data_IF_230581128735
#
_entry.id   IF_230581128735
#
_cell.length_a   1.000
_cell.length_b   1.000
_cell.length_c   1.000
_cell.angle_alpha   90.00
_cell.angle_beta   90.00
_cell.angle_gamma   90.00
#
_symmetry.space_group_name_H-M   'P 1'
#
loop_
_entity.id
_entity.type
_entity.pdbx_description
1 polymer ?
#
# COMPACT_ATOMS: atom_id res chain seq x y z
N UNK A 1 10.43 82.20 -25.22
CA UNK A 1 11.72 81.62 -25.82
C UNK A 1 12.07 81.69 -24.25
N UNK A 2 13.80 81.00 -23.98
CA UNK A 2 14.06 80.42 -22.78
C UNK A 2 15.02 81.74 -22.36
N UNK A 3 15.26 81.66 -20.85
CA UNK A 3 15.77 81.70 -20.27
C UNK A 3 16.91 81.00 -18.58
N UNK A 4 17.46 79.93 -19.41
CA UNK A 4 18.77 80.36 -18.90
C UNK A 4 19.13 80.27 -17.46
N UNK A 5 19.68 79.01 -17.22
CA UNK A 5 21.26 79.73 -16.35
C UNK A 5 22.12 78.13 -15.78
N UNK A 6 23.39 78.03 -16.10
CA UNK A 6 24.62 77.49 -15.85
C UNK A 6 24.99 77.58 -14.62
N UNK A 7 25.12 76.63 -13.29
CA UNK A 7 26.58 77.35 -12.74
C UNK A 7 26.95 76.53 -11.86
N UNK A 8 28.09 75.60 -11.23
CA UNK A 8 28.72 75.20 -10.61
C UNK A 8 28.33 74.87 -8.97
N UNK A 9 28.44 73.85 -8.30
CA UNK A 9 29.42 73.58 -7.18
C UNK A 9 29.82 72.39 -6.38
N UNK A 10 31.05 71.60 -6.58
CA UNK A 10 30.85 70.17 -5.66
C UNK A 10 30.34 70.50 -3.55
N UNK A 11 30.84 69.71 -2.94
CA UNK A 11 30.47 68.48 -2.64
C UNK A 11 30.32 68.87 -1.26
N UNK A 12 28.96 68.34 -0.44
CA UNK A 12 28.80 68.00 0.80
C UNK A 12 28.20 66.66 1.69
N UNK A 13 29.41 66.23 2.67
CA UNK A 13 28.92 64.82 3.11
C UNK A 13 27.89 64.19 3.78
N UNK A 14 27.39 62.80 3.34
CA UNK A 14 26.63 62.16 3.83
C UNK A 14 26.91 60.37 4.30
N UNK A 15 27.90 60.07 4.43
CA UNK A 15 27.90 58.73 4.97
C UNK A 15 27.25 58.70 6.64
N UNK A 16 26.64 57.37 6.06
CA UNK A 16 26.82 56.18 7.82
C UNK A 16 25.28 56.18 8.24
N UNK A 17 24.75 55.16 7.33
CA UNK A 17 23.64 54.26 8.06
C UNK A 17 23.12 52.60 7.35
N UNK A 18 23.68 52.81 6.22
CA UNK A 18 23.94 51.74 4.98
C UNK A 18 24.79 50.21 5.70
N UNK A 19 25.80 50.94 6.89
CA UNK A 19 27.08 49.43 6.65
C UNK A 19 26.68 48.48 8.21
N UNK A 20 25.68 49.04 9.14
CA UNK A 20 25.43 48.78 10.40
C UNK A 20 24.55 47.35 10.15
N UNK A 21 23.31 47.95 9.40
CA UNK A 21 22.31 46.65 9.23
C UNK A 21 22.83 45.45 8.70
N UNK A 22 24.03 45.43 7.74
CA UNK A 22 23.95 44.61 7.44
C UNK A 22 24.86 43.89 7.78
N UNK A 23 25.69 43.97 8.70
CA UNK A 23 26.38 43.09 9.73
C UNK A 23 25.84 42.42 10.44
N UNK A 24 24.57 43.08 11.09
CA UNK A 24 23.69 42.88 11.98
C UNK A 24 22.76 41.24 11.41
N UNK A 25 22.37 40.75 9.98
CA UNK A 25 21.92 40.35 9.68
C UNK A 25 22.46 39.15 9.29
N UNK A 26 23.80 39.33 8.75
CA UNK A 26 25.22 38.32 8.74
C UNK A 26 25.50 37.81 10.18
N UNK A 27 25.25 38.41 11.16
CA UNK A 27 25.60 37.54 12.48
C UNK A 27 24.64 36.75 12.95
N UNK A 28 23.09 37.24 12.85
CA UNK A 28 21.93 36.36 12.85
C UNK A 28 22.30 34.75 12.26
N UNK A 29 22.41 35.18 10.76
CA UNK A 29 22.66 33.89 10.00
C UNK A 29 23.85 32.72 10.30
N UNK A 30 24.75 33.32 10.88
CA UNK A 30 25.67 32.47 11.44
C UNK A 30 25.16 31.83 12.50
N UNK A 31 24.59 32.42 13.61
CA UNK A 31 24.55 32.10 14.84
C UNK A 31 23.17 30.59 14.64
N UNK A 32 21.76 31.04 13.84
CA UNK A 32 21.55 29.96 13.47
C UNK A 32 22.52 28.54 12.67
N UNK A 33 23.30 28.95 12.06
CA UNK A 33 23.86 28.22 11.18
C UNK A 33 24.84 26.72 12.41
N UNK A 34 25.51 27.47 13.44
CA UNK A 34 26.22 26.99 14.22
C UNK A 34 24.77 26.38 15.40
N UNK A 35 23.82 26.69 15.59
CA UNK A 35 23.26 26.24 16.51
C UNK A 35 23.07 24.41 15.63
N UNK A 36 21.95 25.29 14.08
CA UNK A 36 21.79 24.27 13.81
C UNK A 36 23.16 22.56 13.58
N UNK A 37 24.44 22.79 13.25
CA UNK A 37 25.20 22.18 12.92
C UNK A 37 25.66 21.46 14.89
N UNK A 38 25.28 21.97 16.01
CA UNK A 38 25.26 21.49 17.10
C UNK A 38 24.01 20.32 17.72
N UNK A 39 23.03 21.18 16.86
CA UNK A 39 22.16 20.35 16.87
C UNK A 39 22.07 18.88 16.22
N UNK A 40 22.87 19.01 14.81
CA UNK A 40 22.69 17.53 14.04
C UNK A 40 23.95 16.81 14.72
N UNK A 41 24.95 16.87 15.52
CA UNK A 41 25.74 16.69 16.11
C UNK A 41 25.28 15.64 17.62
N UNK A 42 23.96 16.40 17.89
CA UNK A 42 23.37 15.86 19.09
C UNK A 42 22.48 14.52 18.73
N UNK A 43 21.75 14.90 17.46
CA UNK A 43 21.17 14.07 16.92
C UNK A 43 21.95 12.74 16.55
N UNK A 44 23.48 12.41 16.10
CA UNK A 44 24.17 11.74 15.60
C UNK A 44 24.65 11.04 16.89
N UNK A 45 24.83 11.71 17.66
CA UNK A 45 25.40 10.60 19.11
C UNK A 45 24.03 10.28 19.93
N UNK A 46 23.00 10.58 19.62
CA UNK A 46 22.38 9.56 20.66
C UNK A 46 21.43 8.84 19.22
N UNK A 47 21.70 8.07 18.07
CA UNK A 47 21.89 7.10 17.13
C UNK A 47 22.88 6.32 17.65
N UNK A 48 24.10 6.28 17.91
CA UNK A 48 25.27 5.76 18.74
C UNK A 48 25.14 4.66 19.63
N UNK A 49 23.85 4.61 20.67
CA UNK A 49 23.74 3.99 21.67
C UNK A 49 22.66 2.69 22.00
N UNK A 50 22.38 2.36 21.02
CA UNK A 50 21.29 1.15 20.84
C UNK A 50 21.68 0.39 20.39
N UNK A 51 22.75 -0.41 20.66
CA UNK A 51 23.31 -1.48 20.35
C UNK A 51 22.72 -2.64 21.12
N UNK A 52 21.91 -3.29 20.73
CA UNK A 52 21.06 -4.77 21.06
C UNK A 52 22.10 -5.59 20.41
N UNK A 53 23.57 -5.83 21.25
CA UNK A 53 24.31 -7.33 21.45
C UNK A 53 23.32 -8.37 21.46
N UNK A 54 22.62 -8.71 20.80
CA UNK A 54 22.34 -10.36 20.84
C UNK A 54 23.19 -11.50 19.94
N UNK A 55 24.12 -11.96 20.18
CA UNK A 55 25.09 -12.77 20.33
C UNK A 55 24.28 -14.36 20.14
N UNK A 56 24.42 -14.93 18.90
CA UNK A 56 23.94 -16.49 18.79
C UNK A 56 24.56 -16.91 17.50
N UNK A 57 25.72 -17.85 17.86
CA UNK A 57 26.46 -18.63 16.83
C UNK A 57 26.02 -18.90 16.00
N UNK A 58 26.99 -18.70 14.65
CA UNK A 58 26.59 -19.54 13.43
C UNK A 58 27.26 -20.35 13.33
N UNK A 59 26.43 -21.91 13.23
CA UNK A 59 26.41 -22.75 12.88
C UNK A 59 26.24 -23.15 11.52
N UNK A 60 27.19 -23.52 10.72
CA UNK A 60 26.64 -23.75 9.24
C UNK A 60 26.66 -24.77 8.30
N UNK A 61 25.23 -25.43 8.49
CA UNK A 61 24.92 -26.45 7.64
C UNK A 61 23.51 -26.32 7.17
N UNK A 62 23.53 -27.17 6.07
CA UNK A 62 21.75 -27.17 5.74
C UNK A 62 20.96 -26.18 5.13
N UNK A 63 21.14 -25.58 3.51
CA UNK A 63 20.12 -25.09 3.16
C UNK A 63 18.89 -26.09 3.08
N UNK A 64 17.96 -25.38 3.72
CA UNK A 64 16.44 -25.99 3.70
C UNK A 64 15.81 -24.66 2.19
N UNK A 65 15.37 -25.52 0.89
CA UNK A 65 13.99 -24.82 0.11
C UNK A 65 14.04 -24.08 0.46
N UNK A 66 13.44 -22.59 -0.09
CA UNK A 66 11.96 -21.82 0.61
C UNK A 66 10.86 -22.74 0.01
N UNK A 67 10.49 -23.44 0.96
CA UNK A 67 9.40 -23.77 1.08
C UNK A 67 8.84 -22.81 1.59
N UNK A 68 8.06 -21.84 1.32
CA UNK A 68 6.95 -20.84 1.27
C UNK A 68 6.04 -21.46 2.58
N UNK A 69 5.68 -21.18 3.47
CA UNK A 69 5.41 -21.85 4.49
C UNK A 69 3.95 -21.46 4.47
N UNK A 70 2.77 -22.39 3.30
CA UNK A 70 1.70 -22.15 2.73
C UNK A 70 0.95 -22.16 4.59
N UNK A 71 0.69 -20.85 5.21
CA UNK A 71 0.27 -20.28 6.18
C UNK A 71 -1.02 -21.26 6.85
N UNK A 72 -0.92 -22.37 7.84
CA UNK A 72 -1.76 -23.56 8.42
C UNK A 72 -3.35 -23.07 7.42
N UNK A 73 -3.83 -23.94 6.79
CA UNK A 73 -5.40 -24.00 7.17
C UNK A 73 -6.24 -23.23 8.39
N UNK A 74 -6.82 -22.34 8.41
CA UNK A 74 -7.51 -21.80 9.25
C UNK A 74 -8.85 -22.45 10.27
N UNK A 75 -8.80 -23.95 9.77
CA UNK A 75 -9.58 -24.95 10.65
C UNK A 75 -8.37 -25.50 11.44
N UNK A 76 -7.94 -25.06 12.73
CA UNK A 76 -7.75 -26.00 14.37
C UNK A 76 -8.45 -25.37 15.54
N UNK A 77 -9.86 -26.16 14.94
CA UNK A 77 -10.93 -25.95 16.27
C UNK A 77 -12.26 -26.66 15.63
N UNK A 78 -12.21 -27.41 14.31
CA UNK A 78 -13.31 -28.19 14.22
C UNK A 78 -13.51 -29.96 14.12
N UNK A 79 -13.24 -30.49 15.34
CA UNK A 79 -13.32 -31.56 14.72
C UNK A 79 -15.06 -32.32 14.84
N UNK A 80 -15.20 -32.40 13.24
CA UNK A 80 -16.34 -32.52 12.62
C UNK A 80 -16.32 -32.88 11.12
N UNK A 81 -16.63 -34.11 10.66
CA UNK A 81 -16.09 -34.48 9.41
C UNK A 81 -17.18 -33.81 8.43
N UNK A 82 -16.63 -32.56 8.38
CA UNK A 82 -16.67 -31.68 7.26
C UNK A 82 -15.93 -31.34 6.06
N UNK A 83 -16.98 -31.17 4.77
CA UNK A 83 -16.48 -30.41 3.77
C UNK A 83 -15.22 -29.19 3.49
N UNK A 84 -14.06 -29.88 3.74
CA UNK A 84 -12.82 -28.41 3.54
C UNK A 84 -12.40 -27.87 2.29
N UNK A 85 -13.44 -26.94 2.70
CA UNK A 85 -13.47 -25.79 1.84
C UNK A 85 -12.42 -24.92 1.47
N UNK A 86 -11.36 -25.55 0.39
CA UNK A 86 -10.13 -24.88 0.22
C UNK A 86 -10.06 -23.62 -0.56
N UNK A 87 -9.94 -22.25 -0.46
CA UNK A 87 -9.94 -21.11 -1.60
C UNK A 87 -8.69 -20.94 -1.71
N UNK A 88 -7.90 -20.88 -2.96
CA UNK A 88 -6.59 -20.77 -3.13
C UNK A 88 -7.20 -19.08 -4.52
N UNK A 89 -5.93 -18.08 -4.03
CA UNK A 89 -6.57 -16.75 -4.58
C UNK A 89 -4.55 -16.32 -5.41
N UNK A 90 -5.10 -15.34 -6.67
CA UNK A 90 -3.74 -15.49 -7.13
C UNK A 90 -4.22 -13.62 -7.67
N UNK A 91 -3.59 -12.56 -6.82
CA UNK A 91 -3.15 -11.60 -7.67
C UNK A 91 -2.53 -10.93 -8.81
N UNK A 92 -1.93 -11.90 -9.42
CA UNK A 92 -0.53 -11.70 -10.81
C UNK A 92 -1.89 -11.27 -11.84
N UNK A 93 -1.17 -10.17 -12.23
CA UNK A 93 -1.66 -9.95 -13.73
C UNK A 93 -1.29 -9.81 -14.51
N UNK A 94 -1.53 -10.45 -16.04
CA UNK A 94 -0.76 -9.99 -17.51
C UNK A 94 -0.99 -8.38 -18.32
N UNK A 95 0.00 -7.84 -18.06
CA UNK A 95 0.07 -6.68 -18.76
C UNK A 95 0.22 -7.03 -20.56
N UNK A 96 -0.86 -6.51 -20.92
CA UNK A 96 -1.58 -6.61 -22.41
C UNK A 96 -0.99 -5.58 -23.30
N UNK A 97 0.16 -4.88 -22.96
CA UNK A 97 1.16 -3.92 -23.62
C UNK A 97 2.39 -4.90 -24.16
N UNK A 98 2.98 -5.50 -22.68
CA UNK A 98 4.03 -5.58 -22.63
C UNK A 98 4.42 -7.30 -22.52
N UNK A 99 3.26 -8.18 -22.55
CA UNK A 99 3.11 -9.11 -22.12
C UNK A 99 4.08 -9.73 -20.89
N UNK A 100 4.12 -8.78 -19.58
CA UNK A 100 5.25 -9.12 -18.59
C UNK A 100 4.17 -9.42 -17.59
N UNK A 101 3.96 -10.36 -16.89
CA UNK A 101 3.52 -10.55 -15.63
C UNK A 101 4.12 -9.46 -14.30
N UNK A 102 2.36 -8.92 -13.94
CA UNK A 102 2.99 -7.94 -12.23
C UNK A 102 2.52 -8.40 -11.70
N UNK A 103 2.89 -8.62 -10.64
CA UNK A 103 2.92 -9.14 -8.88
C UNK A 103 2.02 -8.04 -8.38
N UNK A 104 1.66 -8.33 -7.06
CA UNK A 104 1.15 -8.07 -6.15
C UNK A 104 1.61 -6.76 -5.58
N UNK A 105 2.82 -7.02 -5.36
CA UNK A 105 3.52 -5.70 -5.02
C UNK A 105 3.69 -4.61 -6.01
N UNK A 106 4.06 -4.97 -7.19
CA UNK A 106 4.38 -4.41 -7.95
C UNK A 106 2.71 -3.71 -8.38
N UNK A 107 1.55 -3.95 -8.35
CA UNK A 107 -0.01 -3.54 -8.30
C UNK A 107 -0.15 -2.92 -7.67
N UNK A 108 0.52 -2.89 -6.21
CA UNK A 108 -0.54 -2.49 -5.44
C UNK A 108 0.95 -0.67 -5.68
N UNK A 109 2.13 -1.16 -5.79
CA UNK A 109 2.81 0.25 -6.35
C UNK A 109 2.46 1.12 -7.30
N UNK A 110 2.21 0.90 -8.39
CA UNK A 110 1.36 1.46 -9.95
C UNK A 110 0.12 1.81 -9.00
N UNK A 111 -0.39 1.35 -8.21
CA UNK A 111 -1.94 2.49 -7.91
C UNK A 111 -1.77 3.36 -7.35
N UNK A 112 -2.83 4.60 -7.75
CA UNK A 112 -3.12 6.18 -7.55
C UNK A 112 -3.83 6.04 -6.30
N UNK A 113 -3.79 7.91 -5.87
CA UNK A 113 -4.48 8.35 -4.97
C UNK A 113 -5.83 8.73 -5.18
N UNK A 114 -6.08 8.35 -6.34
CA UNK A 114 -7.26 8.75 -6.89
C UNK A 114 -8.61 7.35 -6.80
N UNK A 115 -9.71 7.54 -5.88
CA UNK A 115 -10.62 6.45 -5.23
C UNK A 115 -11.72 6.03 -6.03
N UNK A 116 -11.39 6.85 -7.20
CA UNK A 116 -12.31 6.24 -8.56
C UNK A 116 -11.67 5.78 -10.18
N UNK A 117 -10.12 5.48 -9.79
CA UNK A 117 -9.60 5.13 -10.62
C UNK A 117 -8.86 3.34 -10.07
N UNK A 118 -9.36 2.73 -11.21
CA UNK A 118 -9.29 1.05 -11.12
C UNK A 118 -8.03 0.23 -11.88
N UNK A 119 -7.00 1.44 -12.13
CA UNK A 119 -6.54 1.35 -12.82
C UNK A 119 -5.08 0.76 -11.85
N UNK A 120 -3.86 0.03 -12.09
CA UNK A 120 -2.53 0.17 -11.57
C UNK A 120 -1.16 0.14 -12.94
N UNK A 121 -0.27 1.00 -12.77
CA UNK A 121 0.60 1.16 -13.66
C UNK A 121 1.79 0.20 -14.25
N UNK A 122 2.31 -0.56 -15.06
CA UNK A 122 2.77 -1.82 -15.29
C UNK A 122 4.28 -1.21 -15.11
N UNK A 123 5.16 -1.55 -13.88
CA UNK A 123 6.35 -1.22 -13.86
C UNK A 123 7.42 -1.02 -15.17
N UNK A 124 7.05 -2.41 -15.63
CA UNK A 124 7.95 -2.48 -17.34
C UNK A 124 8.11 -1.53 -18.61
N UNK A 125 6.34 -0.97 -19.31
CA UNK A 125 5.79 -0.32 -19.56
C UNK A 125 5.37 0.83 -20.00
N UNK A 126 4.78 1.33 -18.12
CA UNK A 126 4.51 2.14 -18.03
C UNK A 126 2.70 2.28 -18.36
N UNK A 127 2.11 1.63 -19.22
CA UNK A 127 0.85 1.21 -19.96
C UNK A 127 -0.31 1.15 -18.49
N UNK A 128 -0.95 1.59 -18.24
CA UNK A 128 -2.20 1.86 -17.22
C UNK A 128 -2.92 0.40 -17.71
N UNK A 129 -3.56 -0.22 -16.67
CA UNK A 129 -4.29 -1.48 -16.56
C UNK A 129 -5.32 -2.08 -15.56
N UNK A 130 -6.08 -2.39 -15.25
CA UNK A 130 -6.52 -2.97 -14.65
C UNK A 130 -5.93 -4.11 -14.22
N UNK A 131 -5.58 -4.56 -13.15
CA UNK A 131 -5.64 -5.75 -12.27
C UNK A 131 -6.62 -6.58 -11.82
N UNK A 132 -6.15 -8.01 -11.69
CA UNK A 132 -7.66 -9.13 -11.18
C UNK A 132 -6.93 -9.67 -10.12
N UNK A 133 -8.05 -10.17 -8.91
CA UNK A 133 -8.04 -11.51 -8.28
C UNK A 133 -8.48 -12.26 -8.98
N UNK A 134 -8.03 -13.29 -8.90
CA UNK A 134 -8.58 -14.87 -9.11
C UNK A 134 -8.68 -16.02 -8.24
N UNK A 135 -9.78 -16.39 -7.84
CA UNK A 135 -10.29 -17.28 -6.93
C UNK A 135 -10.48 -18.56 -7.63
N UNK A 136 -9.77 -19.33 -6.82
CA UNK A 136 -10.53 -20.83 -7.30
C UNK A 136 -10.59 -21.66 -5.76
N UNK A 137 -11.84 -22.56 -6.57
CA UNK A 137 -12.69 -23.22 -5.30
C UNK A 137 -12.23 -24.77 -5.32
N UNK A 138 -11.56 -25.39 -4.01
CA UNK A 138 -11.31 -26.68 -4.19
C UNK A 138 -12.18 -27.21 -2.93
N UNK A 139 -13.34 -28.12 -3.81
CA UNK A 139 -13.69 -29.46 -2.48
C UNK A 139 -12.40 -30.47 -2.31
N UNK A 140 -12.21 -30.51 -0.77
CA UNK A 140 -11.37 -31.77 -0.37
C UNK A 140 -12.29 -32.74 -0.05
N UNK A 141 -13.45 -33.13 -0.60
CA UNK A 141 -14.27 -34.25 -0.68
C UNK A 141 -13.43 -35.54 -1.22
N UNK A 142 -14.22 -37.01 -0.91
CA UNK A 142 -13.03 -38.08 -1.33
C UNK A 142 -13.37 -38.26 -2.64
N UNK A 143 -13.71 -37.81 -3.20
CA UNK A 143 -14.26 -37.46 -5.23
C UNK A 143 -13.96 -36.50 -5.64
N UNK A 144 -12.67 -35.76 -5.80
CA UNK A 144 -12.39 -34.77 -6.53
C UNK A 144 -13.25 -35.26 -7.42
N UNK A 145 -14.49 -34.99 -8.05
CA UNK A 145 -14.23 -35.37 -9.62
C UNK A 145 -13.42 -34.42 -10.47
N UNK A 146 -13.07 -35.07 -11.43
CA UNK A 146 -12.55 -35.01 -12.80
C UNK A 146 -13.06 -33.75 -13.51
N UNK A 147 -13.97 -32.68 -13.01
CA UNK A 147 -14.62 -31.06 -13.81
C UNK A 147 -13.98 -30.03 -12.85
N UNK A 148 -13.93 -29.37 -13.68
CA UNK A 148 -12.75 -27.96 -13.53
C UNK A 148 -13.35 -27.43 -11.92
N UNK A 149 -12.57 -26.56 -11.02
CA UNK A 149 -12.58 -26.14 -10.44
C UNK A 149 -13.29 -24.85 -10.59
N UNK A 150 -14.36 -24.13 -9.50
CA UNK A 150 -15.49 -23.07 -9.79
C UNK A 150 -14.10 -21.69 -9.45
N UNK A 151 -13.90 -21.60 -10.51
CA UNK A 151 -12.86 -20.09 -10.89
C UNK A 151 -13.91 -18.74 -11.20
N UNK A 152 -13.70 -18.17 -10.10
CA UNK A 152 -14.24 -16.53 -10.32
C UNK A 152 -12.58 -15.36 -10.20
N UNK A 153 -12.76 -14.15 -11.39
CA UNK A 153 -11.88 -13.37 -11.68
C UNK A 153 -12.90 -12.14 -11.43
N UNK A 154 -12.23 -11.11 -10.54
CA UNK A 154 -13.26 -9.70 -9.88
C UNK A 154 -11.39 -9.11 -9.74
N UNK A 155 -12.05 -7.58 -10.50
CA UNK A 155 -11.21 -6.30 -10.44
C UNK A 155 -10.26 -6.59 -9.32
N UNK A 156 -9.21 -6.12 -9.20
CA UNK A 156 -8.25 -5.58 -7.57
C UNK A 156 -8.26 -4.58 -7.59
N UNK A 157 -9.07 -4.59 -6.55
CA UNK A 157 -9.45 -2.93 -5.84
C UNK A 157 -8.02 -2.58 -4.96
N UNK A 158 -7.83 -1.46 -5.47
CA UNK A 158 -7.00 -0.48 -4.47
C UNK A 158 -7.65 -0.71 -3.28
N UNK A 159 -7.08 -0.46 -1.79
CA UNK A 159 -7.72 0.13 -0.46
C UNK A 159 -8.50 1.25 -0.52
N UNK A 160 -7.96 1.92 -1.52
CA UNK A 160 -8.89 3.33 -1.45
C UNK A 160 -9.75 3.09 -1.96
N UNK A 161 -10.14 2.47 -3.28
CA UNK A 161 -11.72 2.62 -3.97
C UNK A 161 -12.34 1.43 -3.31
N UNK A 162 -11.49 0.41 -2.46
CA UNK A 162 -12.63 -0.78 -1.64
C UNK A 162 -13.15 -0.23 -0.34
N UNK A 163 -12.24 0.99 0.16
CA UNK A 163 -13.23 1.84 1.01
C UNK A 163 -14.17 2.48 0.86
N UNK A 164 -14.06 3.29 -0.31
CA UNK A 164 -15.23 3.56 -0.45
C UNK A 164 -15.86 3.17 -1.16
N UNK A 165 -15.91 1.89 -1.97
CA UNK A 165 -17.04 1.17 -2.79
C UNK A 165 -17.76 0.44 -1.21
N UNK A 166 -16.70 0.00 -0.15
CA UNK A 166 -17.42 -0.54 1.31
C UNK A 166 -18.15 0.34 2.10
N UNK A 167 -17.82 1.68 2.26
CA UNK A 167 -18.61 2.84 2.97
C UNK A 167 -20.10 3.31 2.09
N UNK A 168 -20.05 3.30 0.62
CA UNK A 168 -21.35 3.75 -0.01
C UNK A 168 -21.96 2.34 0.24
N UNK A 169 -21.45 0.84 -0.09
CA UNK A 169 -22.70 -0.06 0.77
C UNK A 169 -23.44 0.09 1.78
N UNK A 170 -22.22 0.24 2.88
CA UNK A 170 -22.87 0.20 4.25
C UNK A 170 -24.03 1.55 4.29
N UNK A 171 -23.60 2.86 3.71
CA UNK A 171 -25.00 3.60 3.37
C UNK A 171 -25.97 3.46 3.01
N UNK A 172 -25.88 2.91 2.19
CA UNK A 172 -27.12 2.70 1.24
C UNK A 172 -28.05 1.01 1.72
N UNK A 173 -27.21 0.19 2.49
CA UNK A 173 -27.71 -1.50 2.50
C UNK A 173 -27.96 -1.68 4.06
N UNK A 174 -26.89 -0.91 4.96
CA UNK A 174 -26.30 -1.01 6.27
C UNK A 174 -25.61 -2.12 6.65
N UNK A 175 -25.38 -2.65 7.69
CA UNK A 175 -24.32 -3.41 7.77
C UNK A 175 -24.86 -5.29 8.36
N UNK A 176 -26.05 -5.08 7.84
CA UNK A 176 -26.48 -6.61 7.86
C UNK A 176 -26.27 -7.27 6.37
N UNK A 177 -26.21 -6.42 5.31
CA UNK A 177 -25.76 -7.32 4.13
C UNK A 177 -24.47 -8.00 4.30
N UNK A 178 -23.46 -7.61 5.29
CA UNK A 178 -22.15 -8.12 5.15
C UNK A 178 -22.04 -9.86 5.72
N UNK A 179 -23.23 -9.92 6.53
CA UNK A 179 -23.65 -11.10 6.86
C UNK A 179 -24.74 -11.81 6.13
N UNK A 180 -25.27 -11.24 4.98
CA UNK A 180 -26.33 -11.94 4.24
C UNK A 180 -25.50 -12.61 3.37
N UNK A 181 -25.98 -14.21 2.89
CA UNK A 181 -25.46 -14.46 1.33
C UNK A 181 -25.43 -13.89 0.31
N UNK A 182 -26.08 -13.22 0.23
CA UNK A 182 -26.60 -12.25 -1.13
C UNK A 182 -25.51 -11.56 -1.16
N UNK A 183 -24.91 -11.33 -0.51
CA UNK A 183 -23.13 -10.46 -0.67
C UNK A 183 -22.37 -10.54 -1.35
N UNK A 184 -22.18 -12.66 -1.34
CA UNK A 184 -21.20 -12.79 -2.13
C UNK A 184 -21.79 -13.17 -4.04
N UNK A 185 -23.35 -12.39 -4.16
CA UNK A 185 -24.05 -12.57 -5.20
C UNK A 185 -23.82 -11.40 -5.99
N UNK A 186 -24.38 -10.45 -5.11
CA UNK A 186 -24.75 -8.60 -5.63
C UNK A 186 -23.45 -8.24 -5.47
N UNK A 187 -22.36 -8.35 -4.61
CA UNK A 187 -20.91 -7.39 -4.74
C UNK A 187 -19.94 -8.18 -4.45
N UNK A 188 -19.73 -9.21 -5.61
CA UNK A 188 -18.65 -10.25 -5.76
C UNK A 188 -16.95 -9.64 -5.81
N UNK A 189 -17.12 -8.53 -6.17
CA UNK A 189 -16.36 -7.89 -6.50
C UNK A 189 -15.75 -7.67 -5.08
N UNK A 190 -16.40 -6.73 -4.43
CA UNK A 190 -16.20 -6.09 -2.79
C UNK A 190 -16.07 -7.26 -2.24
N UNK A 191 -16.70 -8.50 -2.08
CA UNK A 191 -16.60 -9.74 -1.54
C UNK A 191 -15.36 -10.58 -1.47
N UNK A 192 -14.50 -10.67 -2.29
CA UNK A 192 -12.98 -11.07 -3.01
C UNK A 192 -12.17 -10.33 -2.89
N UNK A 193 -12.25 -9.38 -2.77
CA UNK A 193 -11.17 -8.14 -2.32
C UNK A 193 -10.75 -7.92 -0.99
N UNK A 194 -12.04 -8.57 0.10
CA UNK A 194 -12.42 -8.27 1.53
C UNK A 194 -11.41 -9.46 1.73
N UNK A 195 -12.27 -10.38 1.19
CA UNK A 195 -11.55 -12.05 1.65
C UNK A 195 -9.77 -11.73 1.06
N UNK A 196 -9.46 -11.46 0.24
CA UNK A 196 -8.38 -11.64 0.00
C UNK A 196 -7.55 -10.05 0.94
N UNK A 197 -8.01 -8.94 1.29
CA UNK A 197 -6.71 -8.50 2.25
C UNK A 197 -6.79 -8.91 3.33
N UNK A 198 -7.63 -9.80 4.28
CA UNK A 198 -7.97 -9.93 5.44
C UNK A 198 -7.08 -11.42 5.38
N UNK A 199 -6.89 -12.13 4.61
CA UNK A 199 -6.03 -13.41 4.06
C UNK A 199 -4.60 -12.82 4.38
N UNK A 200 -4.50 -11.74 3.77
CA UNK A 200 -2.95 -10.66 3.66
C UNK A 200 -2.39 -10.40 4.76
N UNK A 201 -3.73 -9.74 5.25
CA UNK A 201 -3.19 -9.23 6.88
C UNK A 201 -3.49 -9.86 7.75
N UNK A 202 -3.75 -11.06 7.82
CA UNK A 202 -3.65 -12.19 8.87
C UNK A 202 -4.65 -12.01 9.76
N UNK A 203 -5.57 -11.59 9.23
CA UNK A 203 -7.01 -11.26 9.85
C UNK A 203 -7.80 -12.08 9.79
N UNK A 204 -8.64 -12.17 10.96
CA UNK A 204 -10.04 -13.40 10.75
C UNK A 204 -10.79 -13.46 9.87
N UNK A 205 -11.49 -13.79 9.09
CA UNK A 205 -12.13 -13.67 8.01
C UNK A 205 -13.69 -14.86 7.76
N UNK A 206 -14.02 -14.43 8.27
CA UNK A 206 -15.65 -15.02 8.40
C UNK A 206 -16.56 -15.10 7.03
N UNK A 207 -15.98 -14.81 6.24
CA UNK A 207 -16.65 -14.47 4.47
C UNK A 207 -16.76 -15.42 4.33
N UNK A 208 -15.50 -16.52 4.15
CA UNK A 208 -15.38 -17.60 3.44
C UNK A 208 -16.81 -18.70 4.15
N UNK A 209 -17.07 -18.74 5.27
CA UNK A 209 -18.18 -19.40 5.49
C UNK A 209 -19.49 -19.37 4.75
N UNK A 210 -19.59 -18.29 4.22
CA UNK A 210 -20.82 -17.48 3.22
C UNK A 210 -20.45 -18.70 1.60
N UNK A 211 -19.21 -18.40 1.14
CA UNK A 211 -18.75 -19.39 0.30
C UNK A 211 -19.30 -20.89 0.22
N UNK A 212 -19.32 -21.57 1.18
CA UNK A 212 -20.07 -22.76 1.54
C UNK A 212 -21.60 -22.59 1.85
N UNK A 213 -22.39 -21.52 1.62
CA UNK A 213 -24.03 -21.69 1.94
C UNK A 213 -24.46 -20.88 0.05
N UNK A 214 -23.60 -20.72 -0.74
CA UNK A 214 -24.22 -20.44 -1.93
C UNK A 214 -24.20 -21.20 -3.22
N UNK A 215 -25.42 -21.15 -3.61
CA UNK A 215 -25.28 -22.26 -4.78
C UNK A 215 -24.32 -22.16 -6.14
N UNK A 216 -23.39 -21.04 -6.10
CA UNK A 216 -23.04 -20.83 -6.92
C UNK A 216 -21.41 -21.37 -7.05
N UNK A 217 -21.19 -22.41 -5.94
CA UNK A 217 -20.10 -23.34 -5.83
C UNK A 217 -20.92 -25.12 -5.64
#
# INVERSE_FOLDING_TARGET
>A
RPAASVDDRRPGGGRGIGRRVSDQRQSRKAQVAETLLKAKERLVNATSESSLSVGSDLDLLDTPTPVFPLRRSWDSNQEGAGMELQVLMSSCSLCRSCNSLVYDEEIMAGWTSDDSNLNSSCPFCSASFVPFLNAEICDLGPVSSMGGTPQVTVAYLSPLVLRKELESLLENEGEVVLAQPQFLENHSILFWNLVWFFHRLGLPCNLLQMVRSSPLV
#
